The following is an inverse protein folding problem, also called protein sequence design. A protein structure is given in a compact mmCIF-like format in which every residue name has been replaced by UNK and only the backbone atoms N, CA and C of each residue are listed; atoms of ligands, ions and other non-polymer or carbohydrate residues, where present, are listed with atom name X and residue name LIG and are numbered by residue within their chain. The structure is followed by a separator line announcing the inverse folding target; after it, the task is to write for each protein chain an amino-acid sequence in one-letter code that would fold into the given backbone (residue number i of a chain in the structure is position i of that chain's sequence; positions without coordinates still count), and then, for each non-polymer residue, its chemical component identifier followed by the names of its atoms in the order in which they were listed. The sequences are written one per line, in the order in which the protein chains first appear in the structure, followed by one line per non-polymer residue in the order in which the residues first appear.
data_IF_649560040453
#
_entry.id   IF_649560040453
#
_cell.length_a   1.000
_cell.length_b   1.000
_cell.length_c   1.000
_cell.angle_alpha   90.00
_cell.angle_beta   90.00
_cell.angle_gamma   90.00
#
_symmetry.space_group_name_H-M   'P 1'
#
loop_
_entity.id
_entity.type
_entity.pdbx_description
1 polymer ?
#
# COMPACT_ATOMS: atom_id res chain seq x y z
N UNK A 1 9.80 -15.49 -21.69
CA UNK A 1 10.87 -16.58 -20.78
C UNK A 1 12.14 -16.87 -21.29
N UNK A 2 13.31 -15.90 -21.51
CA UNK A 2 14.97 -16.93 -21.07
C UNK A 2 14.59 -16.45 -19.76
N UNK A 3 15.04 -17.03 -18.49
CA UNK A 3 15.47 -16.83 -17.65
C UNK A 3 17.50 -17.19 -17.93
N UNK A 4 17.49 -15.59 -17.67
CA UNK A 4 18.70 -15.38 -17.94
C UNK A 4 19.81 -15.71 -16.49
N UNK A 5 20.89 -16.38 -17.04
CA UNK A 5 21.65 -16.78 -15.88
C UNK A 5 23.06 -16.54 -15.07
N UNK A 6 21.96 -16.19 -13.87
CA UNK A 6 22.50 -15.29 -12.51
C UNK A 6 23.80 -16.32 -11.78
N UNK A 7 24.75 -16.33 -12.14
CA UNK A 7 26.07 -16.37 -11.50
C UNK A 7 25.99 -15.64 -10.13
N UNK A 8 25.42 -15.92 -9.23
CA UNK A 8 25.31 -15.63 -7.78
C UNK A 8 26.88 -15.40 -7.57
N UNK A 9 27.44 -14.35 -7.59
CA UNK A 9 28.67 -13.68 -7.05
C UNK A 9 28.66 -13.41 -5.91
N UNK A 10 28.70 -14.80 -4.50
CA UNK A 10 28.96 -14.49 -3.17
C UNK A 10 30.18 -13.49 -2.84
N UNK A 11 30.79 -12.30 -2.71
CA UNK A 11 31.82 -12.10 -2.45
C UNK A 11 31.66 -12.09 -1.05
N UNK A 12 32.39 -13.17 -0.38
CA UNK A 12 33.10 -12.74 0.84
C UNK A 12 34.42 -12.15 0.98
N UNK A 13 34.72 -10.96 1.17
CA UNK A 13 35.74 -10.35 1.34
C UNK A 13 35.75 -10.04 2.51
N UNK A 14 36.96 -10.70 3.36
CA UNK A 14 36.96 -10.48 4.87
C UNK A 14 38.54 -8.99 4.41
N UNK A 15 38.26 -7.59 5.00
CA UNK A 15 39.42 -6.91 4.74
C UNK A 15 38.55 -6.03 5.92
N UNK A 16 39.58 -5.82 6.74
CA UNK A 16 39.68 -4.73 7.90
C UNK A 16 39.47 -3.33 7.25
N UNK A 17 39.54 -2.94 6.52
CA UNK A 17 39.57 -1.62 5.61
C UNK A 17 38.20 -0.89 5.13
N UNK A 18 37.23 -1.44 5.03
CA UNK A 18 35.73 -1.31 5.22
C UNK A 18 34.96 -0.68 5.76
N UNK A 19 35.09 -0.84 7.20
CA UNK A 19 34.66 0.37 8.29
C UNK A 19 34.60 2.05 7.89
N UNK A 20 35.89 2.40 7.30
CA UNK A 20 36.19 3.99 7.63
C UNK A 20 35.44 4.02 5.52
N UNK A 21 35.70 3.43 4.76
CA UNK A 21 35.19 3.41 3.31
C UNK A 21 33.42 3.33 3.39
N UNK A 22 32.76 2.49 4.11
CA UNK A 22 30.95 2.20 4.47
C UNK A 22 30.61 3.83 4.94
N UNK A 23 31.56 4.16 5.95
CA UNK A 23 30.62 4.81 7.10
C UNK A 23 30.80 6.43 6.22
N UNK A 24 32.09 6.78 5.45
CA UNK A 24 31.96 7.96 4.37
C UNK A 24 30.62 7.92 3.43
N UNK A 25 30.25 6.59 3.18
CA UNK A 25 29.66 6.20 1.46
C UNK A 25 27.85 6.20 2.15
N UNK A 26 28.17 6.36 3.64
CA UNK A 26 26.52 6.45 4.03
C UNK A 26 26.62 8.05 4.68
N UNK A 27 27.56 8.88 4.08
CA UNK A 27 27.40 10.92 4.52
C UNK A 27 26.56 11.25 3.20
N UNK A 28 25.46 11.96 3.72
CA UNK A 28 24.89 12.52 2.21
C UNK A 28 24.12 11.79 1.62
N UNK A 29 23.69 10.46 2.32
CA UNK A 29 22.82 9.37 1.61
C UNK A 29 21.24 10.29 1.45
N UNK A 30 20.62 10.30 0.62
CA UNK A 30 19.00 10.17 0.72
C UNK A 30 17.87 9.06 0.52
N UNK A 31 18.41 8.75 -0.48
CA UNK A 31 17.06 7.21 -0.57
C UNK A 31 18.34 6.05 -1.32
N UNK A 32 18.34 4.72 -0.49
CA UNK A 32 18.95 3.42 -1.02
C UNK A 32 17.95 2.40 -1.26
N UNK A 33 17.64 1.85 -2.22
CA UNK A 33 17.31 0.73 -2.38
C UNK A 33 17.84 -0.29 -3.16
N UNK A 34 18.27 -2.13 -1.88
CA UNK A 34 18.58 -2.81 -2.74
C UNK A 34 17.93 -3.97 -3.29
N UNK A 35 16.11 -3.72 -3.35
CA UNK A 35 15.33 -4.55 -3.66
C UNK A 35 15.43 -5.71 -3.62
N UNK A 36 15.79 -5.60 -2.10
CA UNK A 36 15.68 -6.98 -1.12
C UNK A 36 14.03 -6.95 -0.27
N UNK A 37 13.78 -5.67 -0.65
CA UNK A 37 12.17 -5.32 -0.37
C UNK A 37 11.85 -4.33 -0.76
N UNK A 38 10.76 -3.57 -0.85
CA UNK A 38 10.43 -1.70 -1.27
C UNK A 38 10.80 -0.86 -0.35
N UNK A 39 11.21 -1.28 0.70
CA UNK A 39 11.59 -0.08 1.86
C UNK A 39 12.77 0.29 1.51
N UNK A 40 13.13 1.49 2.20
CA UNK A 40 14.29 2.43 1.65
C UNK A 40 15.37 2.14 2.52
N UNK A 41 17.06 1.20 2.61
CA UNK A 41 17.66 0.98 2.92
C UNK A 41 18.62 2.28 3.60
N UNK A 42 18.23 3.78 3.24
CA UNK A 42 18.85 4.61 3.96
C UNK A 42 18.37 4.76 5.08
N UNK A 43 16.87 4.58 5.35
CA UNK A 43 16.33 4.84 6.27
C UNK A 43 16.02 6.30 6.62
N UNK A 44 15.90 7.04 5.07
CA UNK A 44 14.92 8.32 5.46
C UNK A 44 13.07 7.88 4.88
N UNK A 45 12.75 6.92 4.86
CA UNK A 45 11.80 6.14 4.67
C UNK A 45 10.72 6.84 3.22
N UNK A 46 11.70 6.66 1.86
CA UNK A 46 11.31 6.89 0.74
C UNK A 46 10.99 5.28 0.05
N UNK A 47 10.32 4.77 0.56
CA UNK A 47 9.36 3.66 0.08
C UNK A 47 9.16 3.88 -1.31
N UNK A 48 9.45 2.49 -2.06
CA UNK A 48 9.65 1.92 -3.53
C UNK A 48 7.88 1.63 -3.94
N UNK A 49 7.42 2.17 -4.91
CA UNK A 49 6.22 1.79 -5.29
C UNK A 49 6.27 1.12 -6.54
N UNK A 50 5.66 0.18 -6.48
CA UNK A 50 5.77 -0.90 -8.02
C UNK A 50 4.60 -0.61 -8.79
N UNK A 51 4.85 -0.22 -10.24
CA UNK A 51 3.31 -0.13 -10.62
C UNK A 51 3.55 -0.70 -12.39
N UNK A 52 2.64 -0.90 -13.28
CA UNK A 52 2.55 -1.73 -14.69
C UNK A 52 2.66 -3.09 -14.08
N UNK A 53 3.10 -4.04 -14.18
CA UNK A 53 3.26 -5.39 -14.31
C UNK A 53 4.88 -5.74 -13.82
N UNK A 54 5.65 -4.43 -12.96
CA UNK A 54 6.69 -4.79 -12.23
C UNK A 54 6.89 -5.47 -11.09
N UNK A 55 7.75 -6.38 -10.55
CA UNK A 55 7.92 -7.36 -9.43
C UNK A 55 9.18 -7.02 -8.89
N UNK A 56 9.46 -7.20 -7.51
CA UNK A 56 10.69 -8.16 -6.77
C UNK A 56 10.62 -9.33 -6.63
N UNK A 57 11.98 -10.45 -7.03
CA UNK A 57 12.21 -11.55 -6.91
C UNK A 57 13.49 -11.77 -6.59
N UNK A 58 14.31 -11.90 -5.43
CA UNK A 58 15.18 -12.23 -5.13
C UNK A 58 16.12 -11.06 -5.08
N UNK A 59 15.71 -10.00 -4.32
CA UNK A 59 17.00 -9.51 -4.28
C UNK A 59 16.86 -8.27 -5.80
N UNK A 60 15.52 -8.11 -6.71
CA UNK A 60 16.21 -7.83 -7.60
C UNK A 60 14.82 -7.01 -8.37
N UNK A 61 14.48 -5.89 -8.87
CA UNK A 61 13.74 -5.57 -9.44
C UNK A 61 13.55 -5.87 -11.03
N UNK A 62 12.52 -6.37 -11.52
CA UNK A 62 12.10 -6.91 -12.53
C UNK A 62 11.24 -5.66 -13.33
N UNK A 63 11.58 -5.22 -14.51
CA UNK A 63 11.10 -4.30 -15.70
C UNK A 63 11.02 -4.91 -16.75
N UNK A 64 10.11 -6.12 -16.96
CA UNK A 64 9.94 -7.06 -18.16
C UNK A 64 8.66 -6.89 -19.03
N UNK A 65 8.01 -6.01 -19.06
CA UNK A 65 7.30 -5.73 -19.86
C UNK A 65 6.96 -3.87 -20.38
N UNK A 66 6.28 -3.13 -21.26
CA UNK A 66 5.94 -2.15 -21.31
C UNK A 66 5.01 -1.52 -19.97
N UNK A 67 5.38 -0.07 -19.61
CA UNK A 67 4.82 0.38 -18.54
C UNK A 67 5.36 0.16 -17.09
N UNK A 68 5.84 -1.09 -17.03
CA UNK A 68 6.56 -1.12 -15.66
C UNK A 68 7.56 -0.14 -15.48
N UNK A 69 7.00 -0.08 -13.85
CA UNK A 69 7.84 1.06 -12.87
C UNK A 69 8.17 0.67 -11.60
N UNK A 70 8.81 1.62 -10.69
CA UNK A 70 9.11 2.03 -9.46
C UNK A 70 9.15 3.66 -9.24
N UNK A 71 8.23 4.07 -8.42
CA UNK A 71 8.68 5.02 -7.85
C UNK A 71 8.90 4.90 -6.62
N UNK A 72 9.90 5.92 -6.30
CA UNK A 72 10.70 5.98 -5.17
C UNK A 72 10.43 6.98 -4.44
N UNK A 73 9.68 6.71 -3.24
CA UNK A 73 9.45 7.58 -2.29
C UNK A 73 8.23 8.24 -2.33
N UNK A 74 7.26 8.71 -1.01
CA UNK A 74 6.11 9.79 -1.61
C UNK A 74 6.26 11.15 -2.17
N UNK A 75 4.85 11.85 -2.53
CA UNK A 75 5.63 12.92 -3.42
C UNK A 75 5.67 14.09 -2.73
N UNK A 76 6.20 13.70 -1.32
CA UNK A 76 6.71 15.23 -0.27
C UNK A 76 8.33 14.86 -0.86
N UNK A 77 8.38 13.79 -1.23
CA UNK A 77 10.71 13.84 -2.21
C UNK A 77 10.73 15.11 -2.83
N UNK A 78 9.92 15.87 -3.47
CA UNK A 78 10.33 16.95 -4.45
C UNK A 78 10.51 17.83 -3.47
N UNK A 79 10.75 17.85 -2.61
CA UNK A 79 11.03 19.32 -1.15
C UNK A 79 12.32 18.77 -1.03
N UNK A 80 13.35 17.57 -0.81
CA UNK A 80 14.72 16.98 -1.04
C UNK A 80 15.43 16.35 -2.40
N UNK A 81 15.09 16.73 -2.94
CA UNK A 81 15.05 15.88 -4.40
C UNK A 81 16.43 16.93 -4.80
N UNK A 82 17.59 16.11 -5.24
CA UNK A 82 18.62 17.23 -5.48
C UNK A 82 18.58 17.65 -6.98
N UNK A 83 17.59 16.85 -7.39
CA UNK A 83 17.65 16.05 -9.85
C UNK A 83 16.56 17.72 -9.90
N UNK A 84 16.29 18.74 -9.05
CA UNK A 84 15.34 19.50 -9.73
C UNK A 84 15.91 20.73 -10.12
N UNK A 85 16.16 21.25 -9.21
CA UNK A 85 16.78 22.60 -9.47
C UNK A 85 18.14 23.21 -9.72
N UNK A 86 19.16 22.39 -9.61
CA UNK A 86 20.57 22.25 -9.98
C UNK A 86 21.44 23.51 -9.20
N UNK A 87 20.90 23.43 -7.40
CA UNK A 87 21.40 24.16 -6.77
C UNK A 87 22.38 23.83 -5.59
N UNK A 88 22.53 22.41 -5.82
CA UNK A 88 22.90 21.44 -5.41
C UNK A 88 23.81 20.40 -5.79
N UNK A 89 25.17 20.12 -5.04
CA UNK A 89 25.63 18.59 -5.81
C UNK A 89 24.93 17.36 -5.28
N UNK A 90 25.55 16.71 -6.55
CA UNK A 90 24.49 15.31 -6.45
C UNK A 90 25.07 13.95 -6.91
N UNK A 91 25.14 12.81 -6.70
CA UNK A 91 24.62 11.66 -7.58
C UNK A 91 23.90 10.49 -7.61
N UNK A 92 23.82 10.04 -7.88
CA UNK A 92 23.22 8.65 -8.73
C UNK A 92 23.72 7.65 -9.08
N UNK A 93 23.44 6.69 -8.34
CA UNK A 93 23.86 5.46 -8.41
C UNK A 93 23.47 4.30 -8.98
N UNK A 94 22.90 3.73 -9.88
CA UNK A 94 22.39 2.29 -9.87
C UNK A 94 23.25 1.25 -11.14
N UNK A 95 22.91 -0.09 -10.28
CA UNK A 95 22.93 -1.42 -10.79
C UNK A 95 21.79 -1.93 -12.01
N UNK A 96 21.77 -2.01 -12.84
CA UNK A 96 21.25 -2.56 -14.09
C UNK A 96 21.50 -3.65 -14.89
N UNK A 97 20.55 -4.18 -15.26
CA UNK A 97 21.08 -5.15 -16.65
C UNK A 97 19.84 -4.81 -17.41
N UNK A 98 20.06 -4.70 -18.75
CA UNK A 98 18.77 -4.48 -19.83
C UNK A 98 19.13 -4.89 -20.84
N UNK A 99 18.38 -5.40 -21.72
CA UNK A 99 18.69 -6.21 -22.95
C UNK A 99 17.94 -5.14 -24.52
N UNK A 100 17.18 -4.50 -24.03
CA UNK A 100 16.24 -3.51 -24.89
C UNK A 100 17.68 -2.27 -25.55
N UNK A 101 17.67 -2.31 -26.79
CA UNK A 101 18.67 -1.26 -27.65
C UNK A 101 17.71 -0.62 -28.50
N UNK A 102 16.56 -0.20 -27.96
CA UNK A 102 15.51 0.62 -29.13
C UNK A 102 15.89 1.73 -29.13
N UNK A 103 16.35 2.10 -30.47
CA UNK A 103 16.98 3.23 -30.49
C UNK A 103 15.86 4.55 -30.63
N UNK A 104 16.07 5.15 -29.74
CA UNK A 104 15.67 7.02 -29.39
C UNK A 104 17.18 7.56 -29.38
N UNK A 105 17.36 8.92 -29.96
CA UNK A 105 18.85 9.22 -29.12
C UNK A 105 19.18 9.12 -27.71
N UNK A 106 18.02 8.91 -26.59
CA UNK A 106 18.05 9.10 -25.14
C UNK A 106 18.30 7.54 -24.51
N UNK A 107 17.91 6.39 -25.34
CA UNK A 107 18.13 5.28 -24.76
C UNK A 107 17.52 4.76 -24.22
N UNK A 108 17.09 3.51 -23.75
CA UNK A 108 16.08 2.99 -22.18
C UNK A 108 15.97 3.39 -21.14
N UNK A 109 14.97 3.68 -20.42
CA UNK A 109 14.94 4.59 -19.60
C UNK A 109 15.18 3.58 -18.10
N UNK A 110 16.25 4.07 -17.48
CA UNK A 110 16.63 4.00 -16.37
C UNK A 110 16.23 4.49 -14.85
N UNK A 111 16.01 6.17 -15.09
CA UNK A 111 16.07 6.85 -13.79
C UNK A 111 14.55 7.89 -14.61
N UNK A 112 13.63 8.53 -14.34
CA UNK A 112 12.98 10.00 -14.98
C UNK A 112 12.68 10.20 -13.93
N UNK A 113 12.90 12.07 -13.61
CA UNK A 113 12.33 12.65 -12.39
C UNK A 113 12.10 13.69 -12.78
N UNK A 114 10.28 13.88 -12.65
CA UNK A 114 9.35 14.71 -13.13
C UNK A 114 8.32 15.02 -13.09
N UNK A 115 7.49 15.42 -13.66
CA UNK A 115 6.26 15.69 -12.66
C UNK A 115 4.90 14.24 -13.59
N UNK A 116 4.34 14.04 -13.30
CA UNK A 116 3.55 12.56 -13.74
C UNK A 116 2.04 13.22 -14.86
N UNK A 117 2.24 14.54 -15.27
CA UNK A 117 1.24 14.84 -16.43
C UNK A 117 1.64 16.35 -16.82
N UNK A 118 2.02 16.55 -18.08
CA UNK A 118 1.37 17.93 -19.02
C UNK A 118 1.84 18.97 -18.62
N UNK A 119 2.35 18.99 -17.28
CA UNK A 119 3.27 20.36 -16.93
C UNK A 119 4.41 20.78 -18.18
N UNK A 120 4.60 21.94 -18.03
CA UNK A 120 5.59 22.18 -19.41
C UNK A 120 7.27 22.51 -18.68
N UNK A 121 7.18 21.80 -17.27
CA UNK A 121 8.33 21.92 -16.81
C UNK A 121 9.02 20.35 -17.17
N UNK A 122 10.31 20.96 -17.31
CA UNK A 122 11.77 19.72 -17.56
C UNK A 122 11.84 18.52 -16.84
N UNK A 123 11.92 17.46 -17.36
CA UNK A 123 12.23 16.28 -16.41
C UNK A 123 13.64 15.75 -17.01
N UNK A 124 14.45 15.48 -16.17
CA UNK A 124 15.45 14.69 -15.84
C UNK A 124 15.70 13.17 -16.53
N UNK A 125 15.87 13.04 -17.23
CA UNK A 125 16.21 11.71 -17.80
C UNK A 125 17.43 11.17 -17.88
N UNK A 126 17.56 10.08 -17.31
CA UNK A 126 18.79 8.99 -17.53
C UNK A 126 18.81 7.68 -17.89
N UNK A 127 19.06 7.79 -19.40
CA UNK A 127 19.20 6.55 -20.22
C UNK A 127 20.45 5.58 -20.22
N UNK A 128 20.08 4.54 -20.93
CA UNK A 128 21.00 3.58 -21.36
C UNK A 128 20.77 3.15 -22.69
N UNK A 129 22.28 2.46 -23.79
CA UNK A 129 22.30 2.35 -24.72
C UNK A 129 23.65 1.81 -25.30
N UNK A 130 23.77 0.93 -25.90
CA UNK A 130 24.83 0.02 -26.44
C UNK A 130 25.96 0.80 -26.54
N UNK A 131 26.24 1.68 -27.03
CA UNK A 131 27.06 2.80 -26.62
C UNK A 131 27.01 4.14 -25.08
N UNK A 132 26.71 3.76 -23.96
CA UNK A 132 26.48 3.78 -23.22
C UNK A 132 25.23 5.00 -22.80
N UNK A 133 26.27 5.38 -21.22
CA UNK A 133 24.59 5.90 -20.68
C UNK A 133 24.53 7.81 -21.63
N UNK A 134 23.10 8.18 -21.10
CA UNK A 134 22.57 9.51 -21.71
C UNK A 134 22.18 10.28 -20.87
N UNK A 135 22.25 11.41 -20.82
CA UNK A 135 21.49 12.38 -19.59
C UNK A 135 20.56 13.58 -20.83
N UNK A 136 19.31 13.71 -20.64
CA UNK A 136 18.35 14.76 -21.49
C UNK A 136 17.75 15.74 -20.64
N UNK A 137 18.13 16.44 -20.51
CA UNK A 137 16.23 17.57 -19.87
C UNK A 137 15.95 17.94 -20.55
N UNK A 138 14.75 18.05 -20.93
CA UNK A 138 13.81 18.17 -21.36
C UNK A 138 13.35 20.00 -22.00
N UNK A 139 13.58 20.54 -23.13
CA UNK A 139 14.15 21.55 -23.15
C UNK A 139 15.24 22.24 -23.32
N UNK A 140 16.64 21.42 -22.84
CA UNK A 140 17.20 22.05 -22.80
C UNK A 140 18.78 21.52 -23.60
N UNK A 141 18.03 19.68 -24.12
CA UNK A 141 18.90 18.86 -24.47
C UNK A 141 19.98 18.49 -23.52
N UNK A 142 20.27 17.08 -24.27
CA UNK A 142 21.40 16.41 -23.56
C UNK A 142 22.74 15.98 -23.78
N UNK A 143 23.84 15.03 -23.47
CA UNK A 143 24.54 14.48 -23.66
C UNK A 143 25.10 13.22 -23.49
N UNK A 144 25.92 12.43 -23.76
CA UNK A 144 26.09 11.30 -23.95
C UNK A 144 27.90 11.15 -23.45
N UNK A 145 27.64 9.85 -22.68
CA UNK A 145 28.99 9.58 -22.45
C UNK A 145 30.01 8.93 -23.51
N UNK A 146 29.46 8.46 -24.64
CA UNK A 146 30.22 8.26 -25.84
C UNK A 146 31.48 6.80 -25.53
N UNK A 147 30.71 5.95 -24.94
CA UNK A 147 31.29 4.71 -24.59
C UNK A 147 31.00 3.54 -25.70
N UNK A 148 31.76 3.79 -26.89
CA UNK A 148 31.22 2.41 -27.79
C UNK A 148 32.20 1.21 -27.57
N UNK A 149 31.63 0.18 -27.51
CA UNK A 149 31.83 -0.49 -27.35
C UNK A 149 32.06 -1.54 -26.21
N UNK A 150 31.82 -0.86 -25.16
CA UNK A 150 31.60 -1.31 -23.61
C UNK A 150 30.03 -2.66 -23.20
N UNK A 151 29.13 -2.01 -24.61
CA UNK A 151 27.98 -2.82 -24.63
C UNK A 151 27.18 -2.84 -23.35
N UNK A 152 26.18 -1.83 -22.97
CA UNK A 152 25.51 -1.73 -21.82
C UNK A 152 24.25 -2.32 -21.77
N UNK A 153 24.03 -2.43 -23.13
CA UNK A 153 22.61 -3.39 -23.16
C UNK A 153 23.15 -4.97 -23.21
N UNK A 154 23.52 -5.06 -22.73
CA UNK A 154 24.35 -6.83 -23.07
C UNK A 154 23.54 -7.98 -22.49
N UNK A 155 22.86 -7.25 -21.11
CA UNK A 155 21.69 -8.46 -20.30
C UNK A 155 22.76 -8.60 -19.10
N UNK A 156 23.98 -8.15 -19.32
CA UNK A 156 24.90 -8.23 -17.56
C UNK A 156 24.68 -6.83 -16.77
N UNK A 157 25.09 -7.09 -15.60
CA UNK A 157 24.81 -5.84 -14.63
C UNK A 157 25.67 -4.98 -14.59
N UNK A 158 25.56 -3.71 -14.92
CA UNK A 158 26.34 -3.00 -14.75
C UNK A 158 26.00 -1.62 -13.61
N UNK A 159 27.23 -1.27 -12.51
CA UNK A 159 27.17 -0.55 -11.83
C UNK A 159 27.18 1.04 -12.53
N UNK A 160 26.53 1.67 -12.99
CA UNK A 160 26.53 3.04 -13.47
C UNK A 160 26.52 4.51 -12.65
N UNK A 161 27.09 5.69 -12.22
CA UNK A 161 27.23 6.23 -11.15
C UNK A 161 27.11 7.96 -12.14
N UNK A 162 26.25 8.25 -11.59
CA UNK A 162 25.91 9.76 -12.53
C UNK A 162 26.19 10.57 -11.50
N UNK A 163 27.54 11.92 -11.00
CA UNK A 163 27.67 12.69 -10.53
C UNK A 163 27.65 14.01 -11.11
N UNK A 164 26.68 15.31 -10.44
CA UNK A 164 26.45 16.90 -10.88
C UNK A 164 26.80 17.33 -10.11
N UNK A 165 28.07 18.13 -10.26
CA UNK A 165 28.72 19.79 -9.63
C UNK A 165 28.13 21.23 -10.17
N UNK A 166 27.62 21.43 -9.14
CA UNK A 166 26.34 22.99 -8.92
C UNK A 166 27.88 23.98 -9.43
N UNK A 167 28.96 23.88 -8.64
CA UNK A 167 29.52 24.92 -8.61
C UNK A 167 30.03 24.99 -10.20
N UNK A 168 30.89 24.15 -11.31
CA UNK A 168 31.01 23.84 -12.79
C UNK A 168 29.54 23.64 -13.58
N UNK A 169 28.53 23.44 -13.17
CA UNK A 169 27.59 22.57 -13.87
C UNK A 169 27.62 21.77 -14.60
N UNK A 170 28.54 20.18 -13.76
CA UNK A 170 28.96 19.97 -15.12
C UNK A 170 28.16 18.22 -14.71
N UNK A 171 27.87 17.83 -15.00
CA UNK A 171 27.15 16.09 -14.96
C UNK A 171 29.00 15.32 -15.25
N UNK A 172 29.29 14.35 -14.77
CA UNK A 172 30.04 12.87 -15.23
C UNK A 172 29.80 11.56 -15.05
N UNK A 173 29.07 10.82 -15.74
CA UNK A 173 29.33 9.19 -15.62
C UNK A 173 30.56 8.72 -15.71
N UNK A 174 30.57 7.91 -14.58
CA UNK A 174 31.32 6.90 -13.85
C UNK A 174 30.79 5.41 -13.86
N UNK A 175 31.40 4.65 -14.37
CA UNK A 175 31.40 3.06 -14.78
C UNK A 175 31.86 2.04 -13.70
N UNK A 176 31.80 1.16 -12.76
CA UNK A 176 32.61 0.57 -11.82
C UNK A 176 33.39 -0.87 -12.90
N UNK A 177 34.53 -0.58 -12.70
CA UNK A 177 35.43 -1.67 -13.54
C UNK A 177 36.04 -2.58 -12.72
N UNK A 178 35.18 -3.57 -11.85
CA UNK A 178 36.13 -4.04 -10.63
C UNK A 178 36.64 -3.44 -9.66
N UNK A 179 38.02 -3.19 -9.25
CA UNK A 179 38.25 -2.54 -8.10
C UNK A 179 38.64 -1.03 -8.34
N UNK A 180 37.92 -0.27 -9.06
CA UNK A 180 38.22 0.56 -9.83
C UNK A 180 37.08 1.72 -10.48
N UNK A 181 36.75 2.87 -10.15
CA UNK A 181 35.98 3.76 -10.67
C UNK A 181 36.34 4.25 -11.95
N UNK A 182 36.06 4.02 -13.35
CA UNK A 182 36.46 4.81 -14.10
C UNK A 182 35.51 6.04 -14.80
N UNK A 183 36.18 7.35 -14.89
CA UNK A 183 35.22 8.54 -15.75
C UNK A 183 34.91 8.04 -17.24
N UNK A 184 34.14 8.36 -17.56
CA UNK A 184 33.85 8.39 -19.18
C UNK A 184 33.51 9.32 -19.83
N UNK A 185 32.28 10.14 -19.59
CA UNK A 185 31.93 11.53 -20.57
C UNK A 185 31.86 12.00 -19.35
N UNK A 186 32.22 14.13 -19.51
CA UNK A 186 31.25 14.99 -18.67
C UNK A 186 30.87 15.87 -19.78
N UNK A 187 30.17 16.73 -19.08
CA UNK A 187 29.12 17.52 -19.98
C UNK A 187 28.51 18.81 -19.52
N UNK A 188 27.92 19.80 -19.78
CA UNK A 188 26.63 20.76 -19.47
C UNK A 188 25.49 20.65 -19.40
N UNK A 189 24.67 20.53 -18.96
CA UNK A 189 22.61 20.34 -19.27
C UNK A 189 22.67 22.00 -18.88
N UNK A 190 21.72 22.80 -19.42
CA UNK A 190 21.09 23.80 -18.89
C UNK A 190 20.00 23.44 -18.05
N UNK A 191 19.10 23.88 -17.06
CA UNK A 191 18.17 23.43 -16.04
C UNK A 191 16.72 23.96 -16.29
N UNK A 192 15.62 23.65 -16.55
CA UNK A 192 14.64 24.34 -16.73
C UNK A 192 14.21 25.24 -15.50
N UNK A 193 13.92 26.19 -15.52
CA UNK A 193 13.14 27.51 -14.62
C UNK A 193 12.21 27.07 -14.07
N UNK A 194 11.24 25.93 -14.35
CA UNK A 194 10.02 25.59 -14.41
C UNK A 194 9.62 24.48 -13.38
N UNK A 195 10.71 24.75 -12.10
CA UNK A 195 10.26 24.13 -11.10
C UNK A 195 9.20 24.19 -10.26
N UNK A 196 8.17 23.63 -9.63
CA UNK A 196 7.53 23.58 -9.21
C UNK A 196 7.17 22.46 -7.68
N UNK A 197 7.09 23.18 -6.11
CA UNK A 197 7.40 21.75 -5.40
C UNK A 197 5.61 21.77 -4.68
N UNK A 198 5.05 22.00 -5.82
CA UNK A 198 3.31 21.37 -5.80
C UNK A 198 3.44 20.26 -6.62
N UNK A 199 4.09 19.78 -7.33
CA UNK A 199 4.11 18.48 -8.44
C UNK A 199 4.54 17.39 -7.41
N UNK A 200 4.79 16.09 -7.99
CA UNK A 200 5.22 15.09 -7.66
C UNK A 200 6.72 14.83 -8.58
N UNK A 201 7.90 15.24 -8.09
CA UNK A 201 8.68 14.52 -8.80
C UNK A 201 9.86 13.84 -8.04
N UNK A 202 9.13 13.31 -7.46
CA UNK A 202 9.64 11.44 -6.95
C UNK A 202 10.65 10.80 -8.30
N UNK A 203 11.68 10.04 -8.10
CA UNK A 203 11.98 9.58 -8.98
C UNK A 203 11.42 8.27 -9.48
N UNK A 204 11.06 7.89 -10.95
CA UNK A 204 11.07 6.79 -11.63
C UNK A 204 12.02 6.03 -12.02
N UNK A 205 11.87 4.57 -11.48
CA UNK A 205 12.62 3.55 -12.32
C UNK A 205 11.75 3.13 -13.20
N UNK A 206 12.38 2.68 -14.59
CA UNK A 206 12.10 2.05 -15.56
C UNK A 206 11.53 2.47 -16.70
N UNK A 207 10.50 3.68 -16.41
CA UNK A 207 9.63 4.12 -17.39
C UNK A 207 9.97 5.74 -17.27
N UNK A 208 9.39 6.43 -18.01
CA UNK A 208 9.27 8.28 -18.16
C UNK A 208 8.57 8.29 -17.34
N UNK A 209 8.58 9.36 -16.35
CA UNK A 209 7.47 10.37 -15.48
C UNK A 209 6.62 10.56 -16.31
N UNK A 210 7.10 11.99 -17.33
CA UNK A 210 5.80 12.01 -18.66
C UNK A 210 5.74 11.17 -19.58
N UNK A 211 4.53 10.70 -20.03
CA UNK A 211 4.43 10.00 -21.24
C UNK A 211 4.27 11.23 -22.15
N UNK A 212 3.90 12.66 -22.23
CA UNK A 212 3.58 13.80 -22.97
C UNK A 212 4.75 13.56 -23.71
N UNK A 213 5.83 12.71 -23.93
CA UNK A 213 6.47 12.89 -25.56
C UNK A 213 6.02 14.19 -26.19
N UNK A 214 6.89 15.03 -26.54
CA UNK A 214 6.38 16.45 -27.08
C UNK A 214 5.69 15.87 -28.52
N UNK A 215 4.39 16.43 -28.99
CA UNK A 215 3.64 16.10 -29.85
C UNK A 215 4.21 16.11 -30.78
N UNK A 216 5.68 16.25 -31.53
CA UNK A 216 6.27 15.97 -32.41
C UNK A 216 7.48 14.87 -32.43
N UNK A 217 8.07 14.40 -30.84
CA UNK A 217 8.44 13.31 -30.43
C UNK A 217 7.52 12.04 -30.34
N UNK A 218 7.29 10.74 -30.93
CA UNK A 218 6.31 9.91 -31.05
C UNK A 218 6.56 9.38 -29.69
N UNK A 219 5.61 8.05 -29.19
CA UNK A 219 6.05 7.36 -28.08
C UNK A 219 6.64 6.51 -27.68
N UNK A 220 7.59 6.93 -28.32
CA UNK A 220 9.36 5.98 -28.46
C UNK A 220 10.60 6.91 -28.03
N UNK A 221 10.16 8.10 -28.27
CA UNK A 221 11.60 9.07 -28.15
C UNK A 221 12.84 8.29 -26.53
N UNK A 222 12.02 8.20 -25.55
CA UNK A 222 12.23 7.33 -23.80
C UNK A 222 11.31 5.54 -24.06
N UNK A 223 12.03 5.25 -24.87
CA UNK A 223 11.59 3.57 -24.03
C UNK A 223 11.62 3.06 -23.21
N UNK A 224 10.64 2.44 -22.62
CA UNK A 224 10.70 1.69 -20.88
C UNK A 224 12.07 0.41 -21.09
N UNK A 225 12.51 0.62 -20.25
CA UNK A 225 13.72 -0.54 -19.78
C UNK A 225 13.10 -1.76 -19.78
N UNK A 226 13.77 -2.64 -20.64
CA UNK A 226 13.44 -4.53 -20.47
C UNK A 226 14.68 -4.55 -19.68
N UNK A 227 14.15 -4.75 -18.32
CA UNK A 227 15.73 -5.56 -17.69
C UNK A 227 15.56 -5.62 -16.31
N UNK A 228 16.34 -5.33 -15.62
CA UNK A 228 16.26 -5.79 -13.57
C UNK A 228 17.35 -4.75 -13.53
N UNK A 229 16.75 -4.05 -12.06
CA UNK A 229 17.50 -3.31 -11.59
C UNK A 229 17.61 -3.86 -9.87
N UNK A 230 19.05 -4.04 -9.85
CA UNK A 230 19.57 -4.62 -8.34
C UNK A 230 20.28 -3.48 -7.46
N UNK A 231 20.26 -2.24 -7.78
CA UNK A 231 20.69 -1.25 -6.76
C UNK A 231 20.48 0.39 -7.48
N UNK A 232 19.66 1.21 -6.82
CA UNK A 232 19.57 2.50 -6.82
C UNK A 232 19.98 3.68 -5.48
N UNK A 233 20.61 4.25 -6.02
CA UNK A 233 21.11 5.26 -4.81
C UNK A 233 20.84 6.19 -5.23
N UNK A 234 20.40 7.59 -4.30
CA UNK A 234 20.81 9.11 -4.68
C UNK A 234 21.67 9.58 -3.41
N UNK A 235 22.76 10.47 -3.56
CA UNK A 235 23.31 11.32 -2.49
C UNK A 235 23.06 12.89 -2.87
N UNK A 236 22.87 13.74 -1.88
CA UNK A 236 23.19 15.18 -1.91
C UNK A 236 24.44 15.96 -1.97
N UNK A 237 25.71 14.99 -2.14
CA UNK A 237 26.76 15.35 -2.05
C UNK A 237 27.29 14.91 -3.58
N UNK A 238 28.81 15.24 -4.15
CA UNK A 238 29.72 14.49 -5.05
C UNK A 238 30.08 13.24 -4.39
N UNK A 239 30.31 11.69 -4.99
CA UNK A 239 31.38 11.08 -4.44
C UNK A 239 32.13 11.20 -4.67
N UNK A 240 33.59 10.65 -4.08
CA UNK A 240 34.99 10.50 -4.80
C UNK A 240 34.91 8.99 -5.14
N UNK A 241 35.87 9.27 -6.19
CA UNK A 241 35.97 7.82 -6.75
C UNK A 241 36.21 6.07 -5.97
N UNK A 242 36.96 6.99 -4.71
CA UNK A 242 36.77 5.64 -3.12
C UNK A 242 35.36 5.17 -2.53
N UNK A 243 34.38 6.62 -2.71
CA UNK A 243 33.27 6.01 -2.19
C UNK A 243 32.88 5.74 -2.84
N UNK A 244 32.64 5.64 -4.43
CA UNK A 244 32.12 4.98 -5.49
C UNK A 244 32.43 3.42 -5.72
N UNK A 245 33.49 2.78 -5.01
CA UNK A 245 33.92 1.78 -4.91
C UNK A 245 33.20 1.01 -3.53
N UNK A 246 32.66 1.70 -2.67
CA UNK A 246 32.37 1.10 -1.56
C UNK A 246 30.51 1.25 -1.72
N UNK A 247 30.32 1.84 -3.06
CA UNK A 247 28.51 1.94 -3.54
C UNK A 247 27.91 0.36 -3.16
N UNK A 248 28.65 -0.53 -3.70
CA UNK A 248 28.62 -2.35 -3.85
C UNK A 248 28.23 -2.38 -2.14
N UNK A 249 28.83 -2.36 -1.24
CA UNK A 249 28.59 -2.46 0.17
C UNK A 249 27.79 -1.94 0.53
N UNK A 250 26.51 -0.98 0.40
CA UNK A 250 25.49 -0.45 1.03
C UNK A 250 24.69 -1.26 1.27
N UNK A 251 24.38 -2.17 0.47
CA UNK A 251 23.62 -3.43 0.22
C UNK A 251 23.89 -4.18 2.03
N UNK A 252 23.47 -4.29 2.38
CA UNK A 252 23.52 -5.57 3.53
C UNK A 252 23.19 -6.61 3.40
N UNK A 253 23.57 -7.62 3.87
CA UNK A 253 22.95 -8.57 3.61
C UNK A 253 21.44 -8.57 4.20
N UNK A 254 20.76 -10.11 3.07
CA UNK A 254 19.29 -9.71 3.35
C UNK A 254 18.53 -9.74 4.55
N UNK A 255 17.90 -9.12 5.02
CA UNK A 255 17.00 -9.19 6.45
C UNK A 255 16.81 -10.67 6.91
N UNK A 256 17.20 -10.92 7.92
CA UNK A 256 16.92 -12.31 8.58
C UNK A 256 16.45 -12.32 10.14
N UNK A 257 16.11 -11.33 10.22
CA UNK A 257 15.30 -10.84 11.81
C UNK A 257 13.90 -10.90 11.67
N UNK A 258 13.14 -11.61 12.45
CA UNK A 258 12.00 -11.61 12.40
C UNK A 258 11.31 -10.06 13.01
N UNK A 259 10.30 -9.87 12.70
CA UNK A 259 9.49 -8.47 13.35
C UNK A 259 9.90 -8.76 14.86
N UNK A 260 9.64 -7.58 15.26
CA UNK A 260 9.63 -7.61 16.85
C UNK A 260 7.94 -6.82 17.54
N UNK A 261 7.58 -7.67 18.60
CA UNK A 261 8.26 -8.39 19.44
C UNK A 261 8.43 -10.11 18.75
N UNK A 262 9.09 -10.54 18.98
CA UNK A 262 8.87 -12.10 19.05
C UNK A 262 9.01 -13.08 20.12
N UNK A 263 8.10 -13.77 20.39
CA UNK A 263 6.86 -14.19 19.97
C UNK A 263 6.06 -12.63 19.96
N UNK A 264 5.27 -12.88 18.35
CA UNK A 264 4.00 -12.01 18.90
C UNK A 264 2.93 -12.38 19.71
N UNK A 265 2.68 -10.72 19.88
CA UNK A 265 1.39 -10.39 21.32
C UNK A 265 0.13 -9.81 20.82
N UNK A 266 -0.80 -9.93 21.77
CA UNK A 266 -2.01 -8.99 21.55
C UNK A 266 -1.86 -7.66 22.15
N UNK A 267 -2.43 -6.76 21.14
CA UNK A 267 -2.82 -5.34 21.88
C UNK A 267 -4.14 -5.68 22.17
N UNK A 268 -5.03 -5.95 21.42
CA UNK A 268 -6.72 -6.51 22.38
C UNK A 268 -6.69 -8.23 21.89
N UNK A 269 -7.27 -9.13 23.03
CA UNK A 269 -7.15 -10.64 22.98
C UNK A 269 -8.51 -11.00 22.28
N UNK A 270 -8.85 -11.77 21.67
CA UNK A 270 -10.12 -11.61 20.94
C UNK A 270 -11.09 -11.76 22.09
N UNK A 271 -12.51 -11.06 21.46
CA UNK A 271 -13.23 -10.83 22.22
C UNK A 271 -14.44 -10.57 21.10
N UNK A 272 -16.01 -11.48 21.69
CA UNK A 272 -17.32 -11.17 21.47
C UNK A 272 -17.56 -9.86 21.18
N UNK A 273 -18.21 -9.45 20.05
CA UNK A 273 -18.93 -8.40 20.24
C UNK A 273 -20.47 -8.39 19.63
N UNK A 274 -20.48 -9.58 19.17
CA UNK A 274 -22.32 -10.38 18.63
C UNK A 274 -21.94 -11.70 18.81
N UNK A 275 -23.21 -12.46 18.13
CA UNK A 275 -23.43 -14.09 18.43
C UNK A 275 -22.78 -14.37 17.41
N UNK A 276 -22.45 -13.53 16.35
CA UNK A 276 -21.62 -13.92 14.98
C UNK A 276 -20.13 -13.46 14.91
N UNK A 277 -19.71 -12.98 16.13
CA UNK A 277 -18.68 -12.08 15.16
C UNK A 277 -17.61 -12.03 16.64
N UNK A 278 -16.41 -11.74 16.04
CA UNK A 278 -15.17 -11.73 17.35
C UNK A 278 -14.05 -10.80 16.64
N UNK A 279 -13.89 -9.85 17.70
CA UNK A 279 -12.70 -8.82 16.91
C UNK A 279 -11.82 -8.89 17.97
N UNK A 280 -10.35 -9.28 17.20
CA UNK A 280 -8.86 -9.11 17.87
C UNK A 280 -8.04 -7.86 17.38
N UNK A 281 -6.90 -7.96 18.12
CA UNK A 281 -5.89 -6.61 17.82
C UNK A 281 -4.53 -7.38 17.79
N UNK A 282 -3.63 -7.73 16.98
CA UNK A 282 -2.99 -7.99 17.58
C UNK A 282 -1.47 -6.51 18.06
N UNK A 283 -0.68 -7.12 18.10
CA UNK A 283 0.60 -5.81 19.30
C UNK A 283 1.03 -5.45 17.47
N UNK A 284 0.93 -3.84 17.36
CA UNK A 284 1.94 -3.49 16.53
C UNK A 284 3.56 -3.67 16.44
N UNK A 285 4.15 -4.60 15.66
CA UNK A 285 5.31 -4.58 15.53
C UNK A 285 5.75 -4.05 14.74
N UNK A 286 7.25 -4.20 14.33
CA UNK A 286 8.14 -2.88 14.19
C UNK A 286 8.96 -3.91 13.21
N UNK A 287 9.62 -3.78 12.29
CA UNK A 287 10.80 -4.40 11.33
C UNK A 287 11.07 -3.42 10.51
N UNK A 288 12.36 -3.22 9.75
CA UNK A 288 13.03 -2.14 8.72
C UNK A 288 12.48 -2.58 7.49
N UNK A 289 11.84 -4.20 7.28
CA UNK A 289 11.82 -4.49 5.66
C UNK A 289 9.99 -4.51 5.84
N UNK A 290 9.21 -3.91 6.61
CA UNK A 290 8.15 -3.43 6.32
C UNK A 290 7.31 -4.64 7.18
N UNK A 291 5.76 -4.48 7.71
CA UNK A 291 5.14 -5.90 8.58
C UNK A 291 3.77 -6.46 7.99
N UNK A 292 3.47 -7.74 8.04
CA UNK A 292 2.58 -8.04 7.67
C UNK A 292 1.96 -9.16 9.16
N UNK A 293 0.61 -9.14 9.44
CA UNK A 293 0.21 -10.21 10.36
C UNK A 293 -0.83 -11.42 9.68
N UNK A 294 -0.83 -12.77 10.69
CA UNK A 294 -1.75 -13.22 10.39
C UNK A 294 -2.61 -13.95 11.55
N UNK A 295 -4.03 -14.49 11.66
CA UNK A 295 -4.58 -14.67 12.33
C UNK A 295 -5.22 -16.01 12.21
N UNK A 296 -4.62 -16.85 13.31
CA UNK A 296 -4.90 -18.62 13.28
C UNK A 296 -6.18 -19.04 14.02
N UNK A 297 -7.40 -19.31 13.50
CA UNK A 297 -8.38 -19.88 14.19
C UNK A 297 -8.20 -21.01 14.66
N UNK A 298 -7.63 -22.06 15.93
CA UNK A 298 -7.14 -23.16 16.03
C UNK A 298 -8.56 -24.13 16.85
N UNK A 299 -9.73 -23.93 16.83
CA UNK A 299 -10.87 -24.57 17.56
C UNK A 299 -11.24 -25.56 16.32
N UNK A 300 -11.28 -25.39 14.50
CA UNK A 300 -12.22 -25.46 13.50
C UNK A 300 -13.75 -25.85 13.81
N UNK A 301 -13.99 -24.88 14.42
CA UNK A 301 -15.56 -24.82 14.03
C UNK A 301 -15.80 -23.88 13.02
N UNK A 302 -16.90 -24.92 12.69
CA UNK A 302 -17.60 -23.76 11.33
C UNK A 302 -18.28 -22.50 11.69
N UNK A 303 -17.57 -22.00 10.44
CA UNK A 303 -18.09 -20.35 10.39
C UNK A 303 -16.62 -19.66 11.18
N UNK A 304 -15.72 -20.13 11.63
CA UNK A 304 -14.51 -19.21 11.95
C UNK A 304 -13.92 -19.55 10.50
N UNK A 305 -12.55 -18.46 10.09
CA UNK A 305 -11.93 -18.17 9.22
C UNK A 305 -10.58 -18.24 10.26
N UNK A 306 -9.58 -18.14 9.26
CA UNK A 306 -8.25 -17.99 9.38
C UNK A 306 -8.16 -16.37 8.33
N UNK A 307 -7.15 -15.47 8.97
CA UNK A 307 -6.64 -14.42 7.95
C UNK A 307 -5.91 -14.73 6.75
N UNK A 308 -5.93 -14.19 6.05
CA UNK A 308 -4.88 -13.97 4.89
C UNK A 308 -3.79 -13.00 5.30
N UNK A 309 -2.68 -12.74 5.03
CA UNK A 309 -1.54 -11.97 5.43
C UNK A 309 -2.27 -10.78 5.23
N UNK A 310 -2.22 -9.48 6.15
CA UNK A 310 -2.49 -8.73 5.79
C UNK A 310 -1.86 -7.25 7.00
N UNK A 311 -1.65 -6.02 6.37
CA UNK A 311 -1.27 -4.91 7.04
C UNK A 311 -1.72 -4.56 8.44
N UNK A 312 -2.80 -4.10 8.29
CA UNK A 312 -3.88 -4.03 9.44
C UNK A 312 -3.97 -5.43 10.63
N UNK A 313 -3.08 -4.53 11.27
CA UNK A 313 -2.88 -5.60 13.09
C UNK A 313 -4.14 -5.93 13.64
N UNK A 314 -5.43 -5.73 12.95
CA UNK A 314 -6.90 -5.66 13.48
C UNK A 314 -7.39 -6.91 12.37
N UNK A 315 -8.19 -7.76 12.87
CA UNK A 315 -8.86 -8.51 12.57
C UNK A 315 -10.50 -9.11 12.81
N UNK A 316 -11.44 -9.20 12.61
CA UNK A 316 -12.55 -9.35 12.45
C UNK A 316 -13.32 -10.53 11.73
N UNK A 317 -13.56 -11.96 12.69
CA UNK A 317 -14.12 -13.12 12.07
C UNK A 317 -15.51 -13.06 12.12
N UNK A 318 -15.98 -13.11 11.01
CA UNK A 318 -17.91 -13.25 10.64
C UNK A 318 -18.36 -14.36 11.01
N UNK A 319 -19.42 -14.78 10.67
CA UNK A 319 -20.27 -15.76 10.65
C UNK A 319 -19.84 -16.83 11.20
N UNK A 320 -19.69 -16.60 12.62
CA UNK A 320 -19.02 -17.40 13.84
C UNK A 320 -20.90 -18.16 14.38
N UNK A 321 -20.64 -19.04 15.11
CA UNK A 321 -21.96 -19.46 15.94
C UNK A 321 -22.16 -19.15 17.21
N UNK A 322 -23.49 -18.84 17.72
CA UNK A 322 -23.53 -18.37 19.03
C UNK A 322 -23.32 -18.94 20.20
N UNK A 323 -22.80 -18.30 21.17
CA UNK A 323 -22.61 -19.09 22.46
C UNK A 323 -21.75 -20.45 22.41
N UNK A 324 -20.64 -20.05 21.43
CA UNK A 324 -19.56 -21.05 20.96
C UNK A 324 -18.14 -20.11 20.90
N UNK A 325 -17.35 -21.01 22.02
CA UNK A 325 -15.57 -20.73 21.93
C UNK A 325 -15.03 -20.75 20.77
N UNK A 326 -14.30 -19.54 20.40
CA UNK A 326 -13.05 -19.61 19.68
C UNK A 326 -11.94 -19.50 20.20
N UNK A 327 -10.57 -20.16 19.61
CA UNK A 327 -9.25 -19.65 19.75
C UNK A 327 -8.31 -19.37 19.18
N UNK A 328 -7.97 -18.17 19.19
CA UNK A 328 -7.22 -17.14 17.95
C UNK A 328 -5.52 -17.72 18.32
N UNK A 329 -4.40 -17.40 17.63
CA UNK A 329 -3.22 -17.15 17.69
C UNK A 329 -2.93 -16.11 16.66
N UNK A 330 -2.29 -14.96 16.69
CA UNK A 330 -1.07 -14.22 15.42
C UNK A 330 0.09 -14.30 15.34
N UNK A 331 0.73 -14.21 14.23
CA UNK A 331 1.99 -14.19 14.01
C UNK A 331 2.32 -13.08 13.13
N UNK A 332 3.63 -12.55 13.06
CA UNK A 332 3.65 -11.92 12.54
C UNK A 332 4.83 -11.90 11.40
N UNK A 333 5.16 -11.62 10.02
CA UNK A 333 6.21 -11.34 9.18
C UNK A 333 6.76 -9.87 8.59
N UNK A 334 7.91 -10.07 8.42
CA UNK A 334 8.31 -8.84 7.32
C UNK A 334 8.43 -8.92 6.22
N UNK A 335 8.53 -7.77 4.64
CA UNK A 335 7.94 -7.98 3.94
C UNK A 335 9.33 -8.64 3.02
N UNK A 336 10.31 -8.91 3.52
CA UNK A 336 11.92 -9.17 3.33
C UNK A 336 11.49 -10.13 2.13
N UNK A 337 12.16 -10.81 1.05
CA UNK A 337 12.73 -11.64 0.11
C UNK A 337 12.81 -12.95 1.20
N UNK A 338 13.05 -12.97 2.26
CA UNK A 338 13.30 -13.97 3.11
C UNK A 338 11.40 -14.25 3.96
N UNK A 339 11.10 -13.22 4.43
CA UNK A 339 9.74 -13.33 4.95
C UNK A 339 9.83 -13.84 6.34
N UNK A 340 10.90 -13.40 7.43
CA UNK A 340 11.42 -14.10 8.28
C UNK A 340 9.90 -13.86 9.46
N UNK A 341 9.34 -14.95 10.28
CA UNK A 341 8.03 -14.52 10.79
C UNK A 341 8.78 -15.05 12.17
N UNK A 342 7.49 -14.00 12.84
CA UNK A 342 8.07 -14.16 14.40
C UNK A 342 7.30 -15.91 14.78
N UNK A 343 7.45 -15.87 16.08
CA UNK A 343 6.61 -17.37 16.68
C UNK A 343 5.43 -16.57 17.17
N UNK A 344 4.62 -17.43 17.06
CA UNK A 344 3.29 -17.70 17.25
C UNK A 344 3.25 -16.66 18.44
N UNK A 345 1.78 -16.04 19.24
CA UNK A 345 1.46 -15.33 20.20
C UNK A 345 0.84 -16.85 21.20
N UNK A 346 0.81 -16.65 22.56
CA UNK A 346 -0.11 -17.50 23.31
C UNK A 346 -1.28 -17.58 22.30
N UNK A 347 -1.98 -18.24 22.33
CA UNK A 347 -3.51 -18.61 22.23
C UNK A 347 -4.14 -17.64 23.11
N UNK A 348 -5.48 -17.27 22.81
CA UNK A 348 -6.68 -16.42 23.17
C UNK A 348 -8.04 -16.70 22.88
N UNK A 349 -8.97 -16.96 23.85
CA UNK A 349 -10.03 -17.25 23.47
C UNK A 349 -11.01 -16.41 23.76
N UNK A 350 -11.97 -16.30 23.10
CA UNK A 350 -13.25 -15.83 23.03
C UNK A 350 -14.48 -16.70 23.03
N UNK A 351 -16.02 -16.07 23.51
CA UNK A 351 -17.03 -17.09 23.38
C UNK A 351 -18.46 -16.04 22.94
N UNK A 352 -18.65 -16.37 21.43
CA UNK A 352 -19.90 -15.68 21.26
C UNK A 352 -21.02 -15.53 21.75
N UNK A 353 -21.49 -14.22 22.11
CA UNK A 353 -22.91 -13.80 22.55
C UNK A 353 -23.88 -14.87 22.27
N UNK A 354 -24.91 -15.20 23.32
CA UNK A 354 -26.01 -16.07 22.39
C UNK A 354 -26.75 -15.23 21.84
N UNK A 355 -27.59 -15.72 20.99
CA UNK A 355 -28.88 -15.30 20.24
C UNK A 355 -29.93 -14.66 21.06
N UNK A 356 -30.70 -13.50 20.73
CA UNK A 356 -31.86 -13.15 21.34
C UNK A 356 -32.42 -13.87 21.57
N UNK A 357 -33.55 -14.90 21.79
CA UNK A 357 -34.68 -15.92 21.76
C UNK A 357 -35.98 -15.44 22.19
N UNK A 358 -35.66 -14.17 22.90
CA UNK A 358 -36.73 -13.65 23.53
C UNK A 358 -37.79 -12.42 22.72
N UNK A 359 -38.96 -12.53 23.07
CA UNK A 359 -40.02 -11.25 22.15
C UNK A 359 -39.93 -9.90 23.25
N UNK A 360 -40.36 -9.14 22.53
CA UNK A 360 -39.87 -7.80 23.51
C UNK A 360 -41.38 -7.68 24.71
N UNK A 361 -41.18 -7.46 26.36
CA UNK A 361 -41.76 -7.06 26.86
C UNK A 361 -42.63 -5.83 27.13
N UNK A 362 -44.04 -5.56 26.98
CA UNK A 362 -45.09 -6.65 28.06
C UNK A 362 -45.20 -7.16 26.69
N UNK A 363 -45.27 -8.78 26.67
CA UNK A 363 -45.93 -10.01 25.60
C UNK A 363 -47.29 -10.41 26.56
N UNK A 364 -48.48 -10.55 26.03
CA UNK A 364 -48.57 -10.09 24.91
C UNK A 364 -48.77 -8.18 25.08
N UNK A 365 -48.61 -7.98 23.84
CA UNK A 365 -48.36 -6.23 24.05
C UNK A 365 -49.60 -5.66 24.61
N UNK A 366 -49.46 -4.49 25.19
CA UNK A 366 -50.80 -3.74 26.01
C UNK A 366 -50.66 -2.37 25.21
N UNK A 367 -52.07 -2.06 25.63
CA UNK A 367 -52.39 -0.60 24.92
C UNK A 367 -51.93 0.86 26.13
N UNK A 368 -51.19 1.70 25.73
CA UNK A 368 -51.03 2.94 26.85
C UNK A 368 -52.28 3.74 26.29
N UNK A 369 -52.61 3.90 25.11
CA UNK A 369 -54.09 4.61 24.96
C UNK A 369 -54.75 3.86 23.45
N UNK A 370 -56.25 2.86 23.93
CA UNK A 370 -56.61 2.55 23.02
C UNK A 370 -57.19 2.89 21.78
N UNK A 371 -57.24 2.81 21.00
CA UNK A 371 -57.45 3.06 19.54
C UNK A 371 -58.63 3.56 19.67
N UNK A 372 -58.76 5.24 19.51
CA UNK A 372 -59.82 6.27 19.75
C UNK A 372 -60.08 6.90 18.49
N UNK A 373 -61.32 7.38 17.65
CA UNK A 373 -61.40 8.39 17.06
C UNK A 373 -61.16 10.03 17.31
N UNK A 374 -60.15 10.43 16.03
CA UNK A 374 -59.82 11.88 16.53
C UNK A 374 -60.78 12.49 16.20
N UNK A 375 -61.46 12.14 14.92
CA UNK A 375 -62.06 13.13 14.01
C UNK A 375 -62.99 11.77 12.44
N UNK A 376 -64.09 12.44 12.28
CA UNK A 376 -65.18 11.11 10.99
C UNK A 376 -63.85 10.21 10.00
N UNK A 377 -62.83 10.73 10.14
CA UNK A 377 -61.70 9.98 9.31
C UNK A 377 -60.62 9.63 9.68
N UNK A 378 -60.09 9.66 11.08
CA UNK A 378 -59.34 9.63 11.12
C UNK A 378 -59.16 8.54 13.11
N UNK A 379 -58.40 7.69 13.05
CA UNK A 379 -58.30 7.14 14.37
C UNK A 379 -56.88 6.99 15.18
N UNK A 380 -56.03 7.34 16.14
CA UNK A 380 -55.25 7.09 16.90
C UNK A 380 -55.05 6.11 17.84
N UNK A 381 -53.89 5.48 18.03
CA UNK A 381 -53.57 4.96 19.04
C UNK A 381 -52.20 4.34 19.46
N UNK A 382 -52.18 4.20 20.57
CA UNK A 382 -50.47 4.40 21.15
C UNK A 382 -50.48 2.65 22.08
N UNK A 383 -49.27 1.94 21.56
CA UNK A 383 -49.09 1.00 22.09
C UNK A 383 -48.24 1.34 23.63
N UNK A 384 -48.38 0.72 24.87
CA UNK A 384 -47.45 0.66 25.98
C UNK A 384 -45.80 0.35 25.60
N UNK A 385 -44.98 1.24 25.55
CA UNK A 385 -43.58 1.01 25.42
C UNK A 385 -43.05 -0.11 25.91
N UNK A 386 -42.62 -0.97 24.98
CA UNK A 386 -41.97 -1.92 24.90
C UNK A 386 -40.60 -1.95 25.08
N UNK A 387 -40.23 -2.76 25.57
CA UNK A 387 -38.30 -3.26 25.76
C UNK A 387 -37.87 -4.73 25.51
N UNK A 388 -37.00 -4.70 24.98
CA UNK A 388 -36.19 -5.74 24.50
C UNK A 388 -34.76 -5.38 24.21
N UNK A 389 -33.44 -6.28 24.42
CA UNK A 389 -32.39 -6.01 24.36
C UNK A 389 -31.67 -5.79 23.17
N UNK A 390 -32.37 -6.48 21.68
CA UNK A 390 -32.36 -6.11 20.57
C UNK A 390 -33.45 -4.95 19.67
N UNK A 391 -33.83 -3.84 20.93
CA UNK A 391 -34.29 -3.15 20.42
C UNK A 391 -35.79 -3.31 20.25
N UNK A 392 -36.69 -2.63 19.97
CA UNK A 392 -38.29 -2.84 19.14
C UNK A 392 -39.01 -2.33 18.03
N UNK A 393 -40.24 -3.17 17.73
CA UNK A 393 -40.83 -2.82 16.30
C UNK A 393 -42.50 -2.62 16.54
N UNK A 394 -43.44 -2.04 16.36
CA UNK A 394 -44.15 -2.64 16.83
C UNK A 394 -45.59 -2.53 15.46
N UNK A 395 -46.34 -3.33 15.26
CA UNK A 395 -47.20 -3.58 14.27
C UNK A 395 -48.91 -3.17 14.32
N UNK A 396 -49.53 -2.69 14.22
CA UNK A 396 -50.90 -2.18 14.59
C UNK A 396 -51.66 -2.64 13.04
N UNK A 397 -52.70 -3.56 13.66
CA UNK A 397 -53.16 -4.67 12.56
C UNK A 397 -54.73 -4.33 12.86
N UNK A 398 -55.34 -3.83 11.68
CA UNK A 398 -57.10 -3.56 11.35
C UNK A 398 -58.04 -4.98 10.99
N UNK A 399 -58.40 -5.39 11.69
CA UNK A 399 -58.96 -7.03 12.04
C UNK A 399 -60.44 -6.63 11.51
N UNK A 400 -61.27 -5.56 11.05
CA UNK A 400 -62.46 -5.62 10.80
C UNK A 400 -62.74 -4.95 9.23
N UNK A 401 -61.56 -4.64 8.95
CA UNK A 401 -62.23 -4.52 6.78
C UNK A 401 -60.83 -4.56 6.20
N UNK A 402 -59.88 -5.65 6.55
CA UNK A 402 -58.62 -6.02 6.32
C UNK A 402 -57.55 -5.03 5.96
N UNK A 403 -56.23 -5.60 5.33
CA UNK A 403 -55.21 -5.00 5.69
C UNK A 403 -55.12 -3.58 4.88
N UNK A 404 -55.57 -2.59 4.16
CA UNK A 404 -55.90 -1.56 3.62
C UNK A 404 -55.54 -0.92 4.66
N UNK A 405 -55.59 -1.08 5.89
CA UNK A 405 -55.17 0.00 7.26
C UNK A 405 -54.66 -0.86 8.36
N UNK A 406 -53.25 -1.44 8.23
CA UNK A 406 -52.33 -1.74 8.66
C UNK A 406 -51.21 -0.72 8.53
N UNK A 407 -50.70 -0.76 9.97
CA UNK A 407 -49.26 0.05 9.57
C UNK A 407 -48.85 -0.82 8.82
N UNK A 408 -47.28 -0.34 8.34
CA UNK A 408 -45.91 -1.58 8.81
C UNK A 408 -45.02 -1.33 10.34
N UNK A 409 -44.30 -2.63 10.12
CA UNK A 409 -43.19 -2.58 11.14
C UNK A 409 -42.87 -1.21 11.62
N UNK A 410 -42.82 -0.53 12.93
CA UNK A 410 -42.29 0.94 13.00
C UNK A 410 -41.51 0.57 14.42
N UNK A 411 -40.92 1.43 14.64
CA UNK A 411 -40.09 1.72 15.57
C UNK A 411 -40.87 2.78 16.89
N UNK A 412 -42.05 3.56 16.55
CA UNK A 412 -43.01 4.24 17.16
C UNK A 412 -43.80 3.61 17.94
N UNK A 413 -44.05 3.53 18.87
CA UNK A 413 -45.47 2.99 19.48
C UNK A 413 -46.93 3.65 19.70
N UNK A 414 -46.58 4.49 18.53
CA UNK A 414 -48.32 5.45 18.07
C UNK A 414 -47.81 5.11 16.68
N UNK A 415 -49.65 5.12 16.45
CA UNK A 415 -50.01 4.83 14.72
C UNK A 415 -51.34 5.40 14.78
N UNK A 416 -51.68 5.81 13.80
CA UNK A 416 -52.55 7.09 12.96
C UNK A 416 -53.06 6.40 11.70
N UNK A 417 -54.27 5.88 11.84
CA UNK A 417 -54.85 5.64 10.46
C UNK A 417 -55.82 7.00 10.17
N UNK A 418 -55.87 6.81 8.85
CA UNK A 418 -56.76 8.18 7.97
C UNK A 418 -57.16 7.56 6.92
N UNK A 419 -58.70 8.34 6.50
CA UNK A 419 -59.03 8.06 5.20
C UNK A 419 -59.99 7.35 5.79
N UNK A 420 -60.47 7.09 6.86
CA UNK A 420 -61.66 6.25 7.59
C UNK A 420 -62.86 5.97 6.68
N UNK A 421 -63.65 5.44 6.42
CA UNK A 421 -65.13 5.82 6.63
C UNK A 421 -65.87 6.09 7.80
N UNK A 422 -66.55 7.12 7.98
CA UNK A 422 -67.34 7.74 9.05
C UNK A 422 -68.63 6.92 9.49
N UNK A 423 -68.68 6.94 10.54
CA UNK A 423 -70.04 5.96 11.20
C UNK A 423 -69.66 4.30 11.15
N UNK A 424 -68.22 3.89 10.80
CA UNK A 424 -68.38 2.23 11.02
C UNK A 424 -67.13 2.23 11.72
N UNK A 425 -67.16 0.93 12.72
CA UNK A 425 -66.19 0.61 13.80
C UNK A 425 -65.15 -0.16 12.98
N UNK A 426 -63.69 0.29 13.48
CA UNK A 426 -62.55 -0.32 13.50
C UNK A 426 -62.22 -1.06 14.60
N UNK A 427 -61.62 -2.22 14.42
CA UNK A 427 -60.72 -2.72 15.31
C UNK A 427 -59.55 -3.11 15.57
N UNK A 428 -58.33 -2.51 16.36
CA UNK A 428 -57.27 -2.57 16.19
C UNK A 428 -56.74 -3.77 17.21
N UNK A 429 -55.52 -4.23 16.80
CA UNK A 429 -54.36 -5.07 17.91
C UNK A 429 -53.13 -4.91 17.61
N UNK A 430 -52.29 -4.84 18.43
CA UNK A 430 -50.71 -4.79 18.32
C UNK A 430 -49.84 -5.68 19.04
N UNK A 431 -49.23 -6.03 18.28
CA UNK A 431 -47.68 -6.59 18.26
C UNK A 431 -46.69 -5.98 18.56
N UNK A 432 -46.01 -6.57 18.96
CA UNK A 432 -44.15 -6.30 19.27
C UNK A 432 -43.55 -7.36 18.42
N UNK A 433 -42.19 -7.08 18.06
CA UNK A 433 -41.03 -7.28 17.51
C UNK A 433 -39.92 -6.96 17.88
N UNK A 434 -38.45 -7.98 18.53
CA UNK A 434 -37.04 -7.56 18.36
C UNK A 434 -36.57 -7.18 17.59
N UNK A 435 -35.54 -6.20 17.31
CA UNK A 435 -34.54 -6.35 15.79
C UNK A 435 -33.17 -7.66 15.58
N UNK A 436 -33.66 -8.50 16.58
CA UNK A 436 -32.75 -9.01 16.34
C UNK A 436 -33.14 -9.57 15.06
N UNK A 437 -31.11 -10.79 14.84
CA UNK A 437 -31.76 -11.82 13.41
C UNK A 437 -33.03 -12.59 13.01
N UNK A 438 -33.46 -12.46 14.72
CA UNK A 438 -34.43 -13.64 14.70
C UNK A 438 -35.99 -13.01 14.66
N UNK A 439 -35.90 -11.62 14.56
CA UNK A 439 -36.99 -11.11 14.82
C UNK A 439 -38.19 -11.65 15.53
N UNK A 440 -37.82 -12.05 17.29
CA UNK A 440 -38.74 -12.57 18.08
C UNK A 440 -39.99 -11.79 18.00
N UNK A 441 -41.34 -12.48 17.64
CA UNK A 441 -42.66 -11.86 17.93
C UNK A 441 -43.08 -12.51 19.26
N UNK A 442 -44.06 -10.86 19.67
CA UNK A 442 -44.99 -11.19 21.03
C UNK A 442 -46.35 -11.68 20.32
N UNK A 443 -47.08 -11.26 21.49
CA UNK A 443 -48.67 -12.04 21.00
C UNK A 443 -49.51 -10.62 21.17
N UNK A 444 -50.61 -10.70 20.39
CA UNK A 444 -51.45 -9.82 20.28
C UNK A 444 -51.89 -9.50 21.63
N UNK A 445 -52.62 -8.23 21.73
CA UNK A 445 -53.27 -7.03 23.03
C UNK A 445 -54.40 -7.30 23.18
#
# INVERSE_FOLDING_TARGET
MQKMNLFFLVFLFLSFTIGVAHAAVQDGILVAHCFDDLFDDSGNGHTAVLGGDAYISGGILYLDGNGDYADIGPTTFGSVNPLVDALNDFTIAVAYACTSTEIGEGGSMIVSVGPASQSASGDLNFGTGDDGQSLDHWYSGGFNSAQSGVGYANGSIHMVILTYQASSDTYTFYHQTGSGGASHGSGTVEWSAEWNEALDYTPRLGAPRNATIRSDEGSGFFPDMNGQIDFFAIWDRILTTAEMEAVEDLCGPPDTDPPAPDPATWSSAPAAISPYTIEMTATTATDPSGVQYCFDETTEHSGATDSSWQTSPEYTDYSLSPSTQYTYKTRSRDQSVNNNMTAWSDPCSATTDPEDTTAPTPNPATWSSPPAADNPWQISMTATTATDPSGVEYFFDETTCGPSHDSFWQASPSYSDFSLTPETQYTYQVRTRDQSPNQNTGLWS
#
